data_IF_713888476038
#
_entry.id   IF_713888476038
#
_cell.length_a   1.000
_cell.length_b   1.000
_cell.length_c   1.000
_cell.angle_alpha   90.00
_cell.angle_beta   90.00
_cell.angle_gamma   90.00
#
_symmetry.space_group_name_H-M   'P 1'
#
loop_
_entity.id
_entity.type
_entity.pdbx_description
1 polymer ?
#
# COMPACT_ATOMS: atom_id res chain seq x y z
N UNK A 1 -10.85 -9.69 -0.15
CA UNK A 1 -10.64 -10.53 -0.92
C UNK A 1 -11.73 -10.86 -2.13
N UNK A 2 -11.95 -10.47 -3.59
CA UNK A 2 -12.78 -10.87 -4.35
C UNK A 2 -12.47 -12.05 -5.55
N UNK A 3 -13.48 -12.41 -6.16
CA UNK A 3 -13.70 -13.58 -7.01
C UNK A 3 -14.34 -13.41 -8.24
N UNK A 4 -14.01 -14.08 -9.43
CA UNK A 4 -14.87 -14.06 -10.44
C UNK A 4 -14.79 -15.30 -10.96
N UNK A 5 -15.63 -15.70 -12.11
CA UNK A 5 -15.40 -16.63 -13.21
C UNK A 5 -15.25 -16.73 -14.53
N UNK A 6 -14.55 -17.50 -15.06
CA UNK A 6 -13.47 -17.55 -16.29
C UNK A 6 -13.88 -18.74 -16.82
N UNK A 7 -14.76 -19.27 -17.87
CA UNK A 7 -14.78 -20.98 -18.23
C UNK A 7 -15.01 -21.64 -17.49
N UNK A 8 -15.57 -21.46 -16.60
CA UNK A 8 -16.05 -22.32 -15.53
C UNK A 8 -14.89 -22.08 -14.56
N UNK A 9 -13.62 -21.80 -14.83
CA UNK A 9 -12.70 -21.48 -14.09
C UNK A 9 -12.87 -20.93 -12.66
N UNK A 10 -12.60 -20.81 -11.94
CA UNK A 10 -13.07 -19.78 -10.62
C UNK A 10 -11.57 -19.43 -9.83
N UNK A 11 -11.81 -18.33 -9.97
CA UNK A 11 -10.25 -17.31 -9.56
C UNK A 11 -10.38 -16.46 -8.22
N UNK A 12 -9.99 -16.29 -7.43
CA UNK A 12 -10.16 -15.76 -5.90
C UNK A 12 -8.69 -15.06 -5.93
N UNK A 13 -8.94 -13.43 -6.02
CA UNK A 13 -7.68 -12.84 -5.53
C UNK A 13 -8.08 -12.18 -4.03
N UNK A 14 -7.05 -11.45 -3.52
CA UNK A 14 -6.43 -11.51 -2.28
C UNK A 14 -4.95 -10.96 -1.77
N UNK A 15 -5.39 -9.57 -1.27
CA UNK A 15 -4.11 -8.73 -0.83
C UNK A 15 -4.10 -8.54 0.41
N UNK A 16 -3.40 -8.40 0.90
CA UNK A 16 -2.20 -7.91 2.08
C UNK A 16 -1.23 -7.27 2.44
N UNK A 17 -1.63 -6.27 3.53
CA UNK A 17 -0.62 -5.94 3.63
C UNK A 17 1.05 -6.46 4.48
N UNK A 18 2.07 -6.65 4.32
CA UNK A 18 3.20 -7.21 4.41
C UNK A 18 4.11 -6.24 4.49
N UNK A 19 5.58 -6.42 5.50
CA UNK A 19 6.54 -5.32 5.70
C UNK A 19 7.32 -6.28 5.33
N UNK A 20 7.93 -6.97 5.55
CA UNK A 20 9.18 -7.80 5.34
C UNK A 20 8.63 -9.23 4.12
N UNK A 21 10.03 -10.57 3.86
CA UNK A 21 9.84 -11.36 3.32
C UNK A 21 9.42 -12.43 4.12
N UNK A 22 9.58 -12.34 5.05
CA UNK A 22 9.28 -13.58 6.05
C UNK A 22 7.64 -13.44 6.01
N UNK A 23 6.86 -12.38 6.27
CA UNK A 23 5.32 -12.45 6.30
C UNK A 23 4.98 -12.57 4.99
N UNK A 24 5.23 -12.16 3.79
CA UNK A 24 4.85 -12.26 2.85
C UNK A 24 4.80 -14.27 1.89
N UNK A 25 6.33 -14.48 2.76
CA UNK A 25 5.95 -16.45 2.83
C UNK A 25 5.08 -17.01 3.57
N UNK A 26 5.31 -16.42 4.96
CA UNK A 26 3.89 -16.78 5.99
C UNK A 26 2.42 -16.83 5.18
N UNK A 27 1.74 -15.66 4.59
CA UNK A 27 0.74 -15.51 3.55
C UNK A 27 0.53 -16.27 2.70
N UNK A 28 1.75 -16.52 1.81
CA UNK A 28 1.43 -17.43 0.52
C UNK A 28 1.18 -19.08 1.05
N UNK A 29 2.18 -19.39 2.26
CA UNK A 29 1.66 -20.81 2.97
C UNK A 29 0.80 -20.74 3.45
N UNK A 30 -0.22 -19.73 4.19
CA UNK A 30 -1.43 -19.92 4.79
C UNK A 30 -2.32 -20.04 3.57
N UNK A 31 -2.42 -19.43 2.49
CA UNK A 31 -3.27 -19.67 1.37
C UNK A 31 -3.13 -21.08 0.54
N UNK A 32 -1.84 -21.44 0.79
CA UNK A 32 -1.58 -23.12 -0.12
C UNK A 32 -1.85 -23.89 1.00
N UNK A 33 -1.90 -23.92 2.13
CA UNK A 33 -2.43 -24.54 3.09
C UNK A 33 -4.18 -24.92 3.07
N UNK A 34 -4.54 -23.59 3.28
CA UNK A 34 -5.79 -22.91 2.79
C UNK A 34 -6.74 -23.58 1.85
N UNK A 35 -5.82 -23.64 1.05
CA UNK A 35 -6.91 -24.02 -0.92
C UNK A 35 -5.67 -25.19 -1.30
N UNK A 36 -5.23 -25.97 -0.14
CA UNK A 36 -4.86 -27.26 -0.85
C UNK A 36 -4.98 -27.85 -1.79
N UNK A 37 -6.55 -28.10 -2.06
CA UNK A 37 -7.11 -28.61 -2.84
C UNK A 37 -7.43 -27.70 -4.61
N UNK A 38 -6.99 -26.43 -4.13
CA UNK A 38 -6.73 -25.70 -5.75
C UNK A 38 -5.78 -26.04 -6.70
N UNK A 39 -6.50 -26.01 -8.02
CA UNK A 39 -5.00 -26.34 -8.97
C UNK A 39 -3.68 -25.45 -8.39
N UNK A 40 -4.04 -23.83 -8.90
CA UNK A 40 -2.86 -23.18 -8.43
C UNK A 40 -3.25 -22.27 -7.13
N UNK A 41 -2.00 -21.44 -6.57
CA UNK A 41 -2.31 -20.37 -5.81
C UNK A 41 -0.48 -19.75 -6.37
N UNK A 42 -0.79 -18.89 -7.28
CA UNK A 42 -0.35 -17.78 -8.02
C UNK A 42 0.44 -16.46 -7.37
N UNK A 43 1.09 -16.28 -7.02
CA UNK A 43 1.24 -14.88 -6.23
C UNK A 43 2.49 -14.14 -7.02
N UNK A 44 2.14 -12.65 -6.31
CA UNK A 44 3.46 -11.66 -6.18
C UNK A 44 3.16 -10.84 -5.28
N UNK A 45 4.46 -10.60 -4.40
CA UNK A 45 4.80 -9.05 -3.81
C UNK A 45 6.15 -8.08 -3.92
N UNK A 46 5.65 -6.94 -3.38
CA UNK A 46 6.49 -6.29 -3.84
C UNK A 46 6.96 -5.24 -2.19
N UNK A 47 7.97 -5.40 -2.01
CA UNK A 47 8.74 -4.54 -0.62
C UNK A 47 9.34 -3.74 -0.83
N UNK A 48 8.94 -2.76 -0.02
CA UNK A 48 9.79 -1.17 -0.16
C UNK A 48 11.15 -1.35 0.22
N UNK A 49 11.12 -1.89 1.79
CA UNK A 49 12.89 -2.47 1.99
C UNK A 49 13.39 -3.04 0.64
N UNK A 50 14.45 -2.39 0.09
CA UNK A 50 15.47 -3.60 -0.37
C UNK A 50 14.85 -3.32 -1.63
N UNK A 51 13.80 -2.75 -2.06
CA UNK A 51 13.31 -2.80 -3.29
C UNK A 51 13.07 -3.88 -3.98
N UNK A 52 12.59 -4.92 -2.80
CA UNK A 52 12.06 -6.44 -3.22
C UNK A 52 10.74 -6.99 -4.40
N UNK A 53 11.38 -7.50 -5.01
CA UNK A 53 9.95 -7.74 -6.61
C UNK A 53 9.87 -9.73 -6.32
N UNK A 54 9.06 -10.51 -5.70
CA UNK A 54 9.04 -11.91 -6.03
C UNK A 54 7.93 -12.32 -6.75
N UNK A 55 7.47 -12.99 -7.44
CA UNK A 55 6.69 -13.79 -8.15
C UNK A 55 6.59 -15.31 -8.40
N UNK A 56 5.48 -16.34 -8.90
CA UNK A 56 5.52 -17.13 -8.79
C UNK A 56 4.00 -17.59 -9.50
N UNK A 57 4.50 -18.74 -11.02
CA UNK A 57 3.06 -18.72 -11.55
C UNK A 57 2.52 -20.38 -10.88
N UNK A 58 3.13 -20.68 -10.09
CA UNK A 58 2.70 -22.18 -9.23
C UNK A 58 2.52 -23.21 -10.29
N UNK A 59 2.93 -23.75 -11.11
CA UNK A 59 2.68 -24.73 -12.27
C UNK A 59 1.71 -24.12 -13.07
N UNK A 60 1.07 -22.74 -12.79
CA UNK A 60 1.09 -22.40 -15.05
C UNK A 60 2.20 -22.15 -15.77
N UNK A 61 1.73 -22.08 -16.94
CA UNK A 61 2.66 -21.81 -17.87
C UNK A 61 3.33 -20.48 -18.09
N UNK A 62 4.80 -20.84 -17.78
CA UNK A 62 5.62 -19.71 -17.46
C UNK A 62 5.28 -18.46 -17.89
N UNK A 63 5.15 -17.94 -17.02
CA UNK A 63 5.00 -15.63 -17.31
C UNK A 63 3.59 -15.86 -17.36
N UNK A 64 2.46 -16.59 -17.17
CA UNK A 64 0.98 -16.57 -17.23
C UNK A 64 0.44 -15.89 -16.43
N UNK A 65 0.62 -16.22 -14.91
CA UNK A 65 0.17 -15.95 -13.81
C UNK A 65 0.94 -15.09 -12.62
N UNK A 66 1.71 -15.49 -12.45
CA UNK A 66 2.55 -14.44 -11.52
C UNK A 66 3.26 -13.30 -11.62
N UNK A 67 3.76 -13.03 -13.12
CA UNK A 67 3.93 -11.71 -13.59
C UNK A 67 3.28 -11.05 -13.77
N UNK A 68 1.83 -11.21 -14.78
CA UNK A 68 0.57 -10.59 -14.64
C UNK A 68 0.05 -9.62 -13.66
N UNK A 69 0.40 -10.88 -11.78
CA UNK A 69 -0.23 -9.95 -11.18
C UNK A 69 1.09 -8.95 -10.55
N UNK A 70 1.86 -9.23 -10.39
CA UNK A 70 3.19 -8.64 -10.17
C UNK A 70 2.88 -7.08 -11.14
N UNK A 71 2.73 -7.03 -12.16
CA UNK A 71 2.92 -5.97 -13.39
C UNK A 71 1.52 -5.02 -12.54
N UNK A 72 0.26 -5.72 -12.43
CA UNK A 72 -1.19 -5.13 -11.65
C UNK A 72 -0.27 -4.34 -10.07
N UNK A 73 0.44 -4.66 -9.35
CA UNK A 73 1.22 -4.21 -8.13
C UNK A 73 2.17 -3.06 -8.70
N UNK A 74 2.49 -3.17 -9.64
CA UNK A 74 3.46 -2.36 -10.18
C UNK A 74 2.63 -0.95 -10.89
N UNK A 75 1.81 -1.30 -11.55
CA UNK A 75 0.90 0.03 -12.01
C UNK A 75 0.11 0.53 -11.09
N UNK A 76 -0.19 -0.29 -10.38
CA UNK A 76 -0.83 1.02 -8.87
C UNK A 76 0.47 0.85 -7.55
N UNK A 77 1.37 1.28 -8.37
CA UNK A 77 2.32 2.00 -7.74
C UNK A 77 2.25 1.27 -6.23
N UNK A 78 1.55 0.39 -5.71
CA UNK A 78 1.49 -0.74 -4.28
C UNK A 78 3.15 -1.07 -4.06
N UNK A 79 3.49 -0.82 -2.64
CA UNK A 79 4.35 -1.16 -1.97
C UNK A 79 4.07 -2.16 -0.70
N UNK A 80 4.71 -2.97 -0.25
CA UNK A 80 4.43 -3.64 1.17
C UNK A 80 3.50 -4.32 1.23
N UNK A 81 3.26 -5.64 0.21
CA UNK A 81 2.06 -5.98 0.02
C UNK A 81 2.04 -7.16 -0.89
N UNK A 82 1.03 -8.51 -0.73
CA UNK A 82 1.58 -9.61 -1.37
C UNK A 82 0.52 -9.97 -1.84
N UNK A 83 -0.03 -10.06 -3.12
CA UNK A 83 -1.58 -10.60 -3.73
C UNK A 83 -0.85 -12.21 -3.75
N UNK A 84 -2.45 -12.95 -3.54
CA UNK A 84 -2.22 -14.06 -4.37
C UNK A 84 -3.78 -14.17 -5.14
N UNK A 85 -3.41 -15.03 -5.95
CA UNK A 85 -4.36 -15.22 -7.15
C UNK A 85 -5.14 -16.55 -6.79
N UNK A 86 -5.56 -17.69 -6.32
CA UNK A 86 -5.88 -18.86 -6.04
C UNK A 86 -7.15 -19.37 -7.40
N UNK A 87 -6.94 -20.26 -8.14
CA UNK A 87 -7.54 -20.98 -9.35
C UNK A 87 -8.10 -21.72 -8.92
N UNK A 88 -9.15 -22.61 -9.16
CA UNK A 88 -9.75 -23.96 -9.59
C UNK A 88 -10.19 -23.96 -10.94
N UNK A 89 -9.40 -24.93 -11.56
CA UNK A 89 -9.80 -25.22 -13.01
C UNK A 89 -11.09 -25.63 -13.44
N UNK A 90 -11.60 -25.41 -14.24
CA UNK A 90 -12.97 -25.44 -14.49
C UNK A 90 -13.34 -26.61 -15.57
N UNK A 91 -12.10 -27.46 -16.39
CA UNK A 91 -12.07 -28.27 -17.56
C UNK A 91 -12.05 -27.79 -18.67
N UNK A 92 -12.26 -26.08 -19.06
CA UNK A 92 -11.96 -25.50 -20.26
C UNK A 92 -10.77 -24.64 -20.26
N UNK A 93 -9.71 -25.10 -21.30
CA UNK A 93 -8.77 -24.38 -21.25
C UNK A 93 -8.79 -22.49 -21.82
N UNK A 94 -8.01 -21.49 -21.03
CA UNK A 94 -7.77 -20.46 -20.85
C UNK A 94 -6.96 -20.11 -22.60
N UNK A 95 -5.80 -20.90 -22.50
CA UNK A 95 -4.78 -21.00 -23.07
C UNK A 95 -3.80 -19.33 -22.32
N UNK A 96 -2.73 -19.24 -22.88
CA UNK A 96 -1.70 -18.63 -22.22
C UNK A 96 -2.43 -17.19 -22.75
N UNK A 97 -3.12 -16.43 -23.45
CA UNK A 97 -3.89 -14.96 -23.66
C UNK A 97 -4.68 -14.68 -22.24
N UNK A 98 -5.68 -16.19 -22.29
CA UNK A 98 -6.51 -15.84 -21.13
C UNK A 98 -6.10 -16.56 -19.90
N UNK A 99 -4.49 -16.79 -19.61
CA UNK A 99 -4.62 -17.22 -17.87
C UNK A 99 -3.86 -15.79 -17.78
N UNK A 100 -3.36 -15.12 -18.87
CA UNK A 100 -2.71 -13.90 -18.22
C UNK A 100 -4.04 -12.40 -17.89
N UNK A 101 -4.94 -12.44 -19.15
CA UNK A 101 -5.98 -11.92 -18.80
C UNK A 101 -6.77 -12.14 -17.33
N UNK A 102 -7.01 -13.46 -16.74
CA UNK A 102 -7.44 -13.69 -15.47
C UNK A 102 -7.05 -13.85 -14.71
N UNK A 103 -5.22 -13.61 -14.53
CA UNK A 103 -4.82 -13.32 -13.60
C UNK A 103 -4.70 -11.75 -13.42
N UNK A 104 -4.40 -11.32 -13.94
CA UNK A 104 -4.78 -9.83 -14.04
C UNK A 104 -5.79 -9.15 -13.82
N UNK A 105 -6.77 -9.58 -13.83
CA UNK A 105 -7.99 -9.39 -13.14
C UNK A 105 -8.27 -9.84 -11.96
N UNK A 106 -7.95 -10.86 -11.35
CA UNK A 106 -7.65 -11.56 -10.44
C UNK A 106 -7.11 -11.04 -9.18
N UNK A 107 -6.05 -10.04 -9.92
CA UNK A 107 -4.81 -9.42 -8.96
C UNK A 107 -5.93 -7.69 -8.77
N UNK A 108 -6.19 -7.21 -9.99
CA UNK A 108 -6.96 -6.20 -10.16
C UNK A 108 -8.41 -6.17 -8.66
N UNK A 109 -8.82 -6.77 -9.07
CA UNK A 109 -10.04 -7.36 -7.92
C UNK A 109 -9.99 -7.18 -6.74
N UNK A 110 -8.65 -7.61 -6.35
CA UNK A 110 -7.75 -8.23 -5.21
C UNK A 110 -8.05 -6.83 -4.22
N UNK A 111 -7.18 -5.75 -5.49
CA UNK A 111 -6.42 -4.90 -5.30
C UNK A 111 -8.18 -3.31 -4.60
N UNK A 112 -8.78 -4.13 -5.73
CA UNK A 112 -9.80 -2.95 -5.46
C UNK A 112 -10.84 -3.61 -4.21
N UNK A 113 -10.64 -4.51 -3.85
CA UNK A 113 -11.89 -4.64 -2.61
C UNK A 113 -10.87 -4.74 -1.26
N UNK A 114 -9.14 -4.95 -1.22
CA UNK A 114 -8.61 -4.07 0.18
C UNK A 114 -8.59 -2.71 0.13
N UNK A 115 -8.79 -1.90 -0.59
CA UNK A 115 -8.93 -0.61 -0.71
C UNK A 115 -6.93 -0.41 -1.07
N UNK A 116 -6.55 0.83 -1.22
CA UNK A 116 -5.12 1.48 -1.07
C UNK A 116 -4.97 2.38 -0.46
N UNK A 117 -3.96 3.00 0.77
CA UNK A 117 -3.77 3.60 1.27
C UNK A 117 -2.52 4.26 1.18
N UNK A 118 -2.78 5.76 0.66
CA UNK A 118 -1.63 6.47 0.43
C UNK A 118 -0.91 7.09 1.86
N UNK A 119 0.67 6.51 1.68
CA UNK A 119 1.43 6.86 2.68
C UNK A 119 2.49 7.95 2.46
N UNK A 120 2.41 9.19 3.52
CA UNK A 120 3.66 9.77 3.21
C UNK A 120 4.39 10.23 4.48
N UNK A 121 5.48 10.59 4.47
CA UNK A 121 6.53 11.25 5.24
C UNK A 121 6.29 12.77 5.87
N UNK A 122 5.83 12.39 7.20
CA UNK A 122 5.48 14.28 7.80
C UNK A 122 6.50 14.00 9.01
N UNK A 123 6.93 15.33 9.20
CA UNK A 123 7.80 15.50 10.30
C UNK A 123 7.08 16.38 11.35
N UNK A 124 7.42 16.13 12.55
CA UNK A 124 7.03 16.73 14.11
C UNK A 124 7.93 17.67 14.45
N UNK A 125 7.08 18.75 14.38
CA UNK A 125 8.02 19.68 15.16
C UNK A 125 7.39 20.18 16.47
N UNK A 126 7.98 21.49 16.97
CA UNK A 126 7.76 21.88 18.32
C UNK A 126 7.64 23.14 18.13
N UNK A 127 7.28 24.02 18.15
CA UNK A 127 6.84 25.56 17.82
C UNK A 127 6.41 26.42 19.07
N UNK A 128 7.76 26.81 20.03
CA UNK A 128 7.11 27.67 21.23
C UNK A 128 7.22 29.10 21.10
N UNK A 129 6.48 29.52 21.13
CA UNK A 129 5.83 31.60 21.03
C UNK A 129 5.37 31.82 22.33
N UNK A 130 5.67 32.91 22.67
CA UNK A 130 4.89 33.39 23.58
C UNK A 130 3.45 33.58 23.29
N UNK A 131 2.36 33.84 24.33
CA UNK A 131 1.07 34.15 23.68
C UNK A 131 0.59 35.33 22.47
N UNK A 132 1.09 36.61 22.91
CA UNK A 132 0.77 37.56 21.85
C UNK A 132 1.19 37.06 20.13
N UNK A 133 2.05 35.67 19.77
CA UNK A 133 2.35 35.30 18.61
C UNK A 133 1.14 34.25 18.15
N UNK A 134 0.87 33.29 19.64
CA UNK A 134 -0.32 32.50 19.42
C UNK A 134 -1.25 32.03 18.53
N UNK A 135 -1.90 33.03 18.24
CA UNK A 135 -3.01 33.22 17.37
C UNK A 135 -2.65 33.54 15.75
N UNK A 136 -1.98 34.37 15.48
CA UNK A 136 -1.00 34.67 14.63
C UNK A 136 -0.31 32.94 13.85
N UNK A 137 0.31 32.80 14.67
CA UNK A 137 0.94 31.23 14.28
C UNK A 137 0.08 30.29 13.73
N UNK A 138 -1.49 30.06 14.62
CA UNK A 138 -2.19 29.34 14.44
C UNK A 138 -2.96 29.26 13.21
N UNK A 139 -2.84 30.60 12.86
CA UNK A 139 -3.76 31.14 11.65
C UNK A 139 -2.40 31.01 10.36
N UNK A 140 -1.13 30.61 10.52
CA UNK A 140 -0.20 30.65 9.33
C UNK A 140 -0.24 28.95 9.20
N UNK A 141 -0.40 28.10 9.87
CA UNK A 141 -0.01 27.03 10.13
C UNK A 141 -1.07 26.44 9.06
N UNK A 142 -2.30 26.66 9.24
CA UNK A 142 -2.87 25.58 7.78
C UNK A 142 -2.76 25.87 6.44
N UNK A 143 -2.36 27.32 5.95
CA UNK A 143 -1.53 27.96 4.76
C UNK A 143 0.09 27.37 4.30
N UNK A 144 0.52 26.52 5.14
CA UNK A 144 1.52 25.54 5.30
C UNK A 144 1.49 24.20 5.62
N UNK A 145 0.16 23.34 5.41
CA UNK A 145 -0.18 21.53 5.38
C UNK A 145 0.35 21.84 6.69
N UNK A 146 0.24 22.45 7.79
CA UNK A 146 0.52 22.07 9.12
C UNK A 146 -0.93 21.99 9.90
N UNK A 147 -0.53 20.48 10.42
CA UNK A 147 -1.42 19.78 11.58
C UNK A 147 -1.28 20.37 12.90
N UNK A 148 -1.95 20.80 14.16
CA UNK A 148 -1.64 20.81 15.28
C UNK A 148 -2.22 19.40 16.07
N UNK A 149 -1.23 19.10 16.70
CA UNK A 149 -1.81 18.14 17.10
C UNK A 149 -1.92 17.89 18.52
N UNK A 150 -0.75 18.73 19.34
CA UNK A 150 -1.12 19.19 21.18
C UNK A 150 -0.44 20.68 21.09
N UNK A 151 -1.29 21.09 22.14
CA UNK A 151 -0.76 22.66 22.66
C UNK A 151 -0.34 22.34 24.18
N UNK A 152 0.46 22.94 24.38
CA UNK A 152 1.08 23.22 26.01
C UNK A 152 0.70 24.51 25.93
N UNK A 153 0.57 25.08 27.48
CA UNK A 153 0.32 26.30 28.18
C UNK A 153 0.88 26.32 29.24
N UNK A 154 2.42 26.64 28.60
CA UNK A 154 3.15 26.92 29.77
C UNK A 154 3.67 28.63 30.14
N UNK A 155 4.89 29.27 30.78
CA UNK A 155 5.66 30.03 30.74
C UNK A 155 5.35 31.04 29.35
N UNK A 156 5.41 30.01 28.37
CA UNK A 156 5.54 30.40 26.78
C UNK A 156 4.42 29.08 26.15
N UNK A 157 3.52 29.45 24.89
CA UNK A 157 2.81 28.18 24.46
C UNK A 157 3.54 27.36 23.11
N UNK A 158 3.18 25.99 23.48
CA UNK A 158 4.47 25.34 22.72
C UNK A 158 3.26 24.67 22.05
N UNK A 159 3.47 24.63 20.68
CA UNK A 159 2.76 23.70 19.70
C UNK A 159 3.52 22.93 19.43
N UNK A 160 2.73 21.44 19.11
CA UNK A 160 3.43 20.16 18.31
C UNK A 160 2.53 20.21 16.92
N UNK A 161 3.13 20.14 16.29
CA UNK A 161 2.69 20.25 14.91
C UNK A 161 3.34 19.16 13.96
N UNK A 162 2.28 18.52 12.70
CA UNK A 162 2.73 17.96 11.78
C UNK A 162 2.93 18.50 10.49
N UNK A 163 3.99 18.86 9.63
CA UNK A 163 3.95 18.93 8.28
C UNK A 163 4.48 17.70 7.53
N UNK A 164 4.26 18.28 6.05
CA UNK A 164 4.89 17.35 5.44
C UNK A 164 6.42 16.97 5.26
N UNK A 165 7.16 16.09 4.90
CA UNK A 165 8.91 16.24 5.48
C UNK A 165 9.09 16.90 3.88
N UNK A 166 10.29 17.56 4.21
CA UNK A 166 11.13 18.46 3.44
C UNK A 166 10.12 20.32 3.01
N UNK A 167 9.62 20.58 4.25
CA UNK A 167 8.71 21.86 4.03
C UNK A 167 9.45 22.60 5.06
N UNK A 168 9.94 22.09 6.00
CA UNK A 168 10.68 22.58 7.21
C UNK A 168 10.98 24.09 6.85
N UNK A 169 12.09 23.89 6.31
CA UNK A 169 12.33 25.79 5.48
C UNK A 169 11.44 26.37 5.13
N UNK A 170 10.37 26.24 4.67
CA UNK A 170 9.39 27.32 3.89
C UNK A 170 8.39 27.58 5.24
N UNK A 171 7.99 26.49 6.23
CA UNK A 171 7.40 27.10 7.02
C UNK A 171 8.65 27.63 8.41
N UNK A 172 9.63 27.62 8.93
CA UNK A 172 10.56 28.34 9.57
C UNK A 172 10.68 29.90 8.91
N UNK A 173 10.55 29.94 7.55
CA UNK A 173 10.72 31.42 7.07
C UNK A 173 9.44 31.92 7.25
N UNK A 174 8.42 31.46 6.90
CA UNK A 174 6.95 31.83 7.27
C UNK A 174 6.77 32.61 8.65
N UNK A 175 7.46 31.41 9.72
CA UNK A 175 7.45 32.00 10.99
C UNK A 175 8.03 33.31 11.12
N UNK A 176 9.31 33.24 10.84
CA UNK A 176 10.33 34.48 10.83
C UNK A 176 9.63 35.81 10.31
N UNK A 177 9.03 35.61 9.39
CA UNK A 177 8.31 36.73 8.86
C UNK A 177 7.13 37.02 9.79
N UNK A 178 6.15 36.36 9.83
CA UNK A 178 5.02 36.59 10.74
C UNK A 178 5.31 37.40 12.42
N UNK A 179 6.62 36.94 12.54
CA UNK A 179 7.03 37.14 14.45
C UNK A 179 8.08 38.38 13.89
#
# INVERSE_FOLDING_TARGET
EDKFEEKRSKFTGRLWHVETAEEAVAKIKEMRETYWDATHNCYAYILREGNVMRYSDDGEPQGTAGMPILEVLRHENLTDCVCVVTRYFGGILLGTGGLVRAYTQGAQVAVAAAGVQRMSLYTVALIACPYNLYEIILHLLPDHDCAVEETDYGADVTLTVTLPAGREDELNRALAEAT
#
